data_IF_104740235892
#
_entry.id   IF_104740235892
#
_cell.length_a   1.000
_cell.length_b   1.000
_cell.length_c   1.000
_cell.angle_alpha   90.00
_cell.angle_beta   90.00
_cell.angle_gamma   90.00
#
_symmetry.space_group_name_H-M   'P 1'
#
loop_
_entity.id
_entity.type
_entity.pdbx_description
1 polymer ?
#
# COMPACT_ATOMS: atom_id res chain seq x y z
N UNK A 1 -10.35 13.60 6.56
CA UNK A 1 -9.13 13.40 6.04
C UNK A 1 -8.73 12.15 5.45
N UNK A 2 -8.45 11.28 6.36
CA UNK A 2 -8.04 9.88 6.16
C UNK A 2 -8.47 9.31 5.39
N UNK A 3 -9.53 8.19 5.47
CA UNK A 3 -10.95 7.93 4.89
C UNK A 3 -10.89 7.65 3.16
N UNK A 4 -10.96 9.39 2.96
CA UNK A 4 -10.59 9.83 1.35
C UNK A 4 -9.14 9.18 0.64
N UNK A 5 -8.45 9.63 1.30
CA UNK A 5 -6.95 9.12 1.38
C UNK A 5 -6.82 7.41 0.89
N UNK A 6 -7.50 6.45 2.35
CA UNK A 6 -7.72 4.93 1.95
C UNK A 6 -8.72 4.37 0.98
N UNK A 7 -9.36 5.05 0.64
CA UNK A 7 -10.33 5.07 -0.64
C UNK A 7 -9.38 5.31 -1.74
N UNK A 8 -8.91 6.23 -1.75
CA UNK A 8 -7.42 6.21 -3.55
C UNK A 8 -7.17 5.27 -3.29
N UNK A 9 -6.73 4.96 -2.12
CA UNK A 9 -5.44 4.06 -2.15
C UNK A 9 -5.83 2.59 -2.64
N UNK A 10 -6.82 2.28 -2.06
CA UNK A 10 -7.85 0.83 -2.36
C UNK A 10 -8.31 0.69 -3.78
N UNK A 11 -8.61 1.77 -4.66
CA UNK A 11 -8.40 2.03 -6.10
C UNK A 11 -7.15 1.26 -6.84
N UNK A 12 -6.00 1.53 -6.20
CA UNK A 12 -5.17 1.30 -7.28
C UNK A 12 -4.65 -0.26 -7.20
N UNK A 13 -4.17 -0.97 -8.64
CA UNK A 13 -4.48 -2.37 -8.30
C UNK A 13 -3.64 -3.24 -7.98
N UNK A 14 -2.92 -4.55 -7.82
CA UNK A 14 -2.02 -5.27 -6.79
C UNK A 14 -1.10 -5.27 -7.90
N UNK A 15 -0.11 -5.00 -7.39
CA UNK A 15 1.10 -5.63 -8.40
C UNK A 15 1.49 -6.71 -8.34
N UNK A 16 1.33 -7.22 -9.62
CA UNK A 16 1.86 -8.76 -9.82
C UNK A 16 3.60 -8.80 -9.21
N UNK A 17 4.17 -9.93 -9.45
CA UNK A 17 5.37 -10.00 -9.02
C UNK A 17 6.32 -9.40 -10.24
N UNK A 18 6.28 -9.61 -11.77
CA UNK A 18 7.06 -9.14 -12.26
C UNK A 18 6.82 -7.58 -12.13
N UNK A 19 5.57 -6.50 -12.13
CA UNK A 19 5.85 -5.36 -12.19
C UNK A 19 6.43 -4.90 -10.63
N UNK A 20 6.33 -6.11 -9.56
CA UNK A 20 7.21 -5.48 -8.30
C UNK A 20 8.78 -5.29 -8.84
N UNK A 21 9.32 -6.38 -9.52
CA UNK A 21 10.46 -6.51 -10.14
C UNK A 21 10.74 -5.30 -11.20
N UNK A 22 9.92 -4.79 -11.91
CA UNK A 22 9.94 -3.62 -12.99
C UNK A 22 10.74 -2.38 -12.25
N UNK A 23 9.69 -2.21 -11.17
CA UNK A 23 9.76 -0.84 -10.46
C UNK A 23 10.89 -1.25 -9.43
N UNK A 24 11.25 -2.39 -8.60
CA UNK A 24 12.72 -2.32 -8.23
C UNK A 24 13.84 -1.91 -8.95
N UNK A 25 13.79 -2.14 -10.30
CA UNK A 25 14.89 -1.89 -10.81
C UNK A 25 15.01 -0.44 -11.38
N UNK A 26 13.91 0.24 -11.34
CA UNK A 26 13.41 1.74 -11.75
C UNK A 26 14.14 2.83 -10.57
N UNK A 27 13.27 1.93 -9.37
CA UNK A 27 13.64 2.65 -7.99
C UNK A 27 15.52 2.69 -7.41
N UNK A 28 16.12 1.39 -8.20
CA UNK A 28 17.73 1.26 -7.86
C UNK A 28 18.23 2.08 -9.27
N UNK A 29 17.91 3.33 -10.16
CA UNK A 29 17.92 3.87 -11.46
C UNK A 29 17.49 5.43 -10.65
N UNK A 30 16.80 5.27 -9.53
CA UNK A 30 16.74 6.69 -9.23
C UNK A 30 15.59 6.75 -9.43
N UNK A 31 14.29 6.32 -9.88
CA UNK A 31 12.71 6.99 -10.24
C UNK A 31 12.27 7.10 -8.66
N UNK A 32 12.01 8.30 -9.02
CA UNK A 32 10.75 8.58 -7.80
C UNK A 32 9.27 8.35 -7.99
N UNK A 33 8.99 8.62 -9.18
CA UNK A 33 7.83 7.60 -9.47
C UNK A 33 7.24 6.48 -9.38
N UNK A 34 8.31 5.13 -9.69
CA UNK A 34 8.65 4.16 -9.64
C UNK A 34 8.55 3.91 -7.86
N UNK A 35 9.25 4.61 -6.88
CA UNK A 35 9.30 4.38 -5.59
C UNK A 35 8.14 4.63 -5.13
N UNK A 36 7.09 6.29 -5.42
CA UNK A 36 5.85 6.61 -5.07
C UNK A 36 4.50 5.32 -5.24
N UNK A 37 5.13 4.52 -6.67
CA UNK A 37 4.09 3.64 -6.79
C UNK A 37 4.05 2.87 -6.22
N UNK A 38 5.44 2.04 -5.91
CA UNK A 38 5.51 0.80 -4.96
C UNK A 38 4.92 0.94 -4.09
N UNK A 39 5.13 2.24 -2.74
CA UNK A 39 4.46 2.81 -1.87
C UNK A 39 2.81 2.36 -1.91
N UNK A 40 2.21 3.43 -2.72
CA UNK A 40 1.16 3.00 -2.72
C UNK A 40 0.48 2.13 -2.95
N UNK A 41 1.15 1.39 -3.70
CA UNK A 41 0.59 -0.34 -4.02
C UNK A 41 0.80 -1.03 -2.69
N UNK A 42 2.24 -1.14 -1.76
CA UNK A 42 2.11 -1.07 -0.49
C UNK A 42 1.04 -0.91 0.70
N UNK A 43 1.02 0.28 0.73
CA UNK A 43 -0.39 1.02 1.26
C UNK A 43 -2.21 0.12 1.02
N UNK A 44 -1.85 -0.47 0.00
CA UNK A 44 -3.16 -1.06 -0.26
C UNK A 44 -3.44 -2.75 0.22
N UNK A 45 -2.05 -3.25 0.14
CA UNK A 45 -1.92 -4.35 0.68
C UNK A 45 -1.80 -4.05 2.57
N UNK A 46 -2.01 -3.13 2.97
CA UNK A 46 -1.81 -2.71 4.48
C UNK A 46 -2.95 -2.64 5.17
N UNK A 47 -3.92 -2.01 3.89
CA UNK A 47 -5.12 -2.11 4.18
C UNK A 47 -6.31 -3.33 4.21
N UNK A 48 -5.66 -3.52 3.06
CA UNK A 48 -6.48 -5.05 2.85
C UNK A 48 -6.24 -5.32 4.08
N UNK A 49 -5.37 -5.90 4.86
CA UNK A 49 -4.56 -6.51 6.02
C UNK A 49 -5.42 -6.16 7.22
N UNK A 50 -5.24 -4.64 7.21
CA UNK A 50 -6.50 -3.85 8.46
C UNK A 50 -7.76 -4.19 8.44
N UNK A 51 -8.70 -4.15 6.66
CA UNK A 51 -9.56 -4.40 6.95
C UNK A 51 -10.53 -5.85 7.26
N UNK A 52 -9.64 -6.56 7.00
CA UNK A 52 -9.47 -8.28 6.96
C UNK A 52 -9.15 -8.42 8.98
N UNK A 53 -8.14 -7.10 9.46
CA UNK A 53 -8.35 -7.82 10.43
C UNK A 53 -9.33 -6.72 11.82
N UNK A 54 -10.25 -5.84 10.99
CA UNK A 54 -10.70 -5.19 11.69
C UNK A 54 -12.56 -5.89 12.20
N UNK A 55 -12.88 -7.12 11.25
CA UNK A 55 -13.68 -7.83 11.35
C UNK A 55 -13.39 -8.72 12.63
N UNK A 56 -12.40 -9.45 13.37
CA UNK A 56 -12.00 -9.79 14.52
C UNK A 56 -12.27 -8.42 15.66
N UNK A 57 -12.60 -7.18 15.23
CA UNK A 57 -12.47 -6.21 16.67
C UNK A 57 -11.63 -5.49 17.08
N UNK A 58 -10.70 -5.77 16.53
CA UNK A 58 -8.95 -4.43 16.99
C UNK A 58 -9.16 -3.37 16.08
N UNK A 59 -8.66 -1.84 17.09
CA UNK A 59 -8.58 -0.62 16.76
C UNK A 59 -7.88 -0.95 15.38
N UNK A 60 -8.10 -0.43 13.76
CA UNK A 60 -7.68 -0.57 13.19
C UNK A 60 -6.11 0.77 12.87
N UNK A 61 -6.49 1.91 14.17
CA UNK A 61 -5.13 2.74 14.37
C UNK A 61 -4.39 2.52 14.73
N UNK A 62 -3.76 1.39 15.45
CA UNK A 62 -2.39 0.98 16.12
C UNK A 62 -1.45 -0.06 15.05
N UNK A 63 -2.25 -0.66 14.35
CA UNK A 63 -1.72 -1.20 13.07
C UNK A 63 -1.20 -0.46 12.00
N UNK A 64 -1.73 0.74 11.74
CA UNK A 64 -0.85 1.71 10.75
C UNK A 64 0.11 2.64 11.20
N UNK A 65 0.23 2.58 12.19
CA UNK A 65 0.87 3.65 13.12
C UNK A 65 2.39 2.76 13.16
N UNK A 66 2.66 1.27 13.63
CA UNK A 66 3.83 0.90 13.76
C UNK A 66 4.18 0.13 12.43
N UNK A 67 4.01 0.69 10.84
CA UNK A 67 4.46 0.01 9.65
C UNK A 67 5.26 1.28 8.82
#
# INVERSE_FOLDING_TARGET
MLRLYMNEIAKTPLLTIDEELELAEKIKDGDEAARDHMIRANLRLVVKIAKDYSNYGLPIADLISEG
#
